data_IF_656673886334
#
_entry.id   IF_656673886334
#
_cell.length_a   1.000
_cell.length_b   1.000
_cell.length_c   1.000
_cell.angle_alpha   90.00
_cell.angle_beta   90.00
_cell.angle_gamma   90.00
#
_symmetry.space_group_name_H-M   'P 1'
#
loop_
_entity.id
_entity.type
_entity.pdbx_description
1 polymer ?
#
# COMPACT_ATOMS: atom_id res chain seq x y z
N UNK A 1 9.64 5.15 21.89
CA UNK A 1 9.10 3.72 22.23
C UNK A 1 7.76 3.37 21.76
N UNK A 2 7.29 3.02 21.15
CA UNK A 2 5.58 2.88 20.65
C UNK A 2 5.28 2.04 21.84
N UNK A 3 4.23 2.47 22.82
CA UNK A 3 3.71 1.40 23.62
C UNK A 3 2.25 0.67 22.95
N UNK A 4 2.57 -0.17 23.17
CA UNK A 4 1.40 -1.24 23.23
C UNK A 4 -0.23 -0.32 23.26
N UNK A 5 -0.98 -0.38 22.53
CA UNK A 5 -2.66 0.37 22.03
C UNK A 5 -2.55 1.74 21.94
N UNK A 6 -1.08 2.25 21.77
CA UNK A 6 -0.83 3.29 21.41
C UNK A 6 -0.94 3.63 19.86
N UNK A 7 -1.65 4.60 18.86
CA UNK A 7 -1.95 5.13 17.49
C UNK A 7 -0.42 5.51 17.44
N UNK A 8 0.48 5.61 16.02
CA UNK A 8 1.25 5.57 15.62
C UNK A 8 1.06 5.27 14.24
N UNK A 9 2.07 6.48 13.30
CA UNK A 9 1.86 6.48 12.01
C UNK A 9 3.39 5.02 11.51
N UNK A 10 3.82 4.70 10.67
CA UNK A 10 4.89 3.80 10.18
C UNK A 10 5.30 4.19 9.03
N UNK A 11 6.65 4.48 8.44
CA UNK A 11 6.80 3.77 7.25
C UNK A 11 8.00 3.62 7.17
N UNK A 12 8.41 2.68 6.22
CA UNK A 12 9.83 1.52 6.05
C UNK A 12 10.23 2.26 4.63
N UNK A 13 11.55 2.56 4.19
CA UNK A 13 11.54 3.07 2.77
C UNK A 13 12.26 1.97 2.28
N UNK A 14 12.70 1.93 0.91
CA UNK A 14 12.94 0.56 -0.27
C UNK A 14 14.86 0.55 0.50
N UNK A 15 15.53 1.36 1.29
CA UNK A 15 16.48 1.42 1.69
C UNK A 15 16.76 0.65 3.34
N UNK A 16 15.45 0.73 3.89
CA UNK A 16 15.85 0.16 5.07
C UNK A 16 15.21 0.48 5.93
N UNK A 17 15.25 2.31 5.95
CA UNK A 17 15.23 3.53 7.15
C UNK A 17 13.71 3.50 7.24
N UNK A 18 13.18 3.56 8.64
CA UNK A 18 12.13 3.24 9.38
C UNK A 18 11.90 4.58 10.38
N UNK A 19 10.49 5.12 9.53
CA UNK A 19 10.29 6.38 10.40
C UNK A 19 8.52 5.89 11.19
N UNK A 20 8.46 6.41 11.93
CA UNK A 20 7.52 6.46 12.93
C UNK A 20 7.05 8.10 13.69
N UNK A 21 5.89 8.82 13.07
CA UNK A 21 5.15 9.31 14.18
C UNK A 21 4.20 8.77 15.21
N UNK A 22 4.65 9.32 16.71
CA UNK A 22 4.09 8.83 17.74
C UNK A 22 2.83 9.85 17.92
N UNK A 23 2.72 10.73 18.10
CA UNK A 23 1.61 11.77 17.79
C UNK A 23 0.50 11.68 16.90
N UNK A 24 -0.38 11.41 16.68
CA UNK A 24 -1.17 10.57 15.85
C UNK A 24 -2.33 11.25 16.14
N UNK A 25 -2.87 12.53 17.21
CA UNK A 25 -3.69 12.93 17.08
C UNK A 25 -4.46 14.03 16.27
N UNK A 26 -5.48 13.36 15.70
CA UNK A 26 -6.58 14.33 14.62
C UNK A 26 -5.31 14.15 13.28
N UNK A 27 -5.20 13.15 12.83
CA UNK A 27 -3.84 12.25 11.81
C UNK A 27 -4.43 11.73 10.62
N UNK A 28 -4.35 12.32 9.48
CA UNK A 28 -5.20 12.33 8.44
C UNK A 28 -4.83 10.97 7.90
N UNK A 29 -6.30 10.37 7.89
CA UNK A 29 -6.42 8.97 7.65
C UNK A 29 -5.63 8.54 6.81
N UNK A 30 -5.74 9.53 5.60
CA UNK A 30 -5.46 9.06 3.90
C UNK A 30 -3.79 9.43 3.76
N UNK A 31 -3.39 10.15 4.97
CA UNK A 31 -1.56 10.93 4.90
C UNK A 31 -1.29 10.26 4.01
N UNK A 32 -0.73 8.54 4.12
CA UNK A 32 0.14 7.76 3.27
C UNK A 32 -0.20 7.82 2.40
N UNK A 33 -1.90 8.25 1.45
CA UNK A 33 -1.78 8.25 0.16
C UNK A 33 -1.75 9.36 -0.37
N UNK A 34 -1.96 10.80 0.52
CA UNK A 34 -1.74 12.23 0.59
C UNK A 34 -0.36 12.12 -0.34
N UNK A 35 1.06 11.76 0.54
CA UNK A 35 2.34 11.54 0.29
C UNK A 35 2.70 11.13 -1.25
N UNK A 36 1.86 10.00 -1.05
CA UNK A 36 2.09 8.79 -2.56
C UNK A 36 1.86 9.38 -4.02
N UNK A 37 0.68 9.92 -3.68
CA UNK A 37 -0.49 10.35 -5.00
C UNK A 37 0.33 12.19 -5.17
N UNK A 38 0.63 12.73 -4.10
CA UNK A 38 1.49 14.18 -4.73
C UNK A 38 2.34 14.08 -5.85
N UNK A 39 2.27 15.60 -6.53
CA UNK A 39 3.01 15.67 -7.63
C UNK A 39 4.39 15.51 -7.82
N UNK A 40 5.05 15.11 -6.63
CA UNK A 40 6.77 15.33 -6.56
C UNK A 40 6.53 13.44 -7.17
N UNK A 41 5.76 12.50 -6.68
CA UNK A 41 5.91 11.55 -6.69
C UNK A 41 5.52 10.20 -7.94
N UNK A 42 3.85 10.60 -7.46
CA UNK A 42 2.64 9.83 -8.73
C UNK A 42 1.91 10.64 -9.54
N UNK A 43 2.12 12.10 -9.40
CA UNK A 43 1.41 12.75 -10.30
C UNK A 43 -0.09 12.66 -10.11
N UNK A 44 -0.95 12.29 -9.21
CA UNK A 44 -2.52 11.50 -9.16
C UNK A 44 -3.15 11.94 -7.67
N UNK A 45 -3.11 13.57 -7.57
CA UNK A 45 -3.91 14.14 -6.68
C UNK A 45 -5.02 13.92 -5.91
N UNK A 46 -5.76 13.23 -7.68
CA UNK A 46 -7.36 12.93 -7.39
C UNK A 46 -7.49 11.87 -7.05
N UNK A 47 -6.13 10.61 -6.34
CA UNK A 47 -6.89 9.21 -6.39
C UNK A 47 -6.26 9.42 -5.01
N UNK A 48 -6.48 10.45 -4.07
CA UNK A 48 -5.89 10.62 -2.80
C UNK A 48 -7.22 10.03 -2.07
N UNK A 49 -8.35 10.20 -2.14
CA UNK A 49 -9.50 10.08 -1.54
C UNK A 49 -10.08 8.61 -2.39
N UNK A 50 -10.07 7.23 -1.44
CA UNK A 50 -10.45 6.00 -1.59
C UNK A 50 -11.65 5.92 -2.07
N UNK A 51 -12.89 6.87 -1.60
CA UNK A 51 -14.03 7.05 -2.39
C UNK A 51 -13.81 7.22 -3.93
N UNK A 52 -12.87 8.04 -4.47
CA UNK A 52 -12.56 8.64 -5.74
C UNK A 52 -11.61 7.79 -6.48
N UNK A 53 -11.21 6.95 -5.78
CA UNK A 53 -10.40 6.39 -6.62
C UNK A 53 -10.58 4.63 -6.97
N UNK A 54 -11.45 4.68 -7.36
CA UNK A 54 -11.98 3.37 -8.01
C UNK A 54 -12.13 2.96 -9.64
N UNK A 55 -11.90 1.83 -10.19
CA UNK A 55 -11.88 1.52 -11.73
C UNK A 55 -13.23 0.96 -11.64
N UNK A 56 -13.33 0.72 -13.16
CA UNK A 56 -14.12 -0.12 -13.41
C UNK A 56 -13.81 -1.93 -13.18
N UNK A 57 -14.99 -2.07 -13.35
CA UNK A 57 -14.77 -3.39 -12.67
C UNK A 57 -13.95 -4.78 -13.62
N UNK A 58 -14.45 -4.36 -14.60
CA UNK A 58 -13.53 -5.23 -16.03
C UNK A 58 -12.33 -5.09 -15.73
N UNK A 59 -12.01 -3.40 -15.65
CA UNK A 59 -10.36 -2.85 -15.71
C UNK A 59 -9.67 -3.91 -14.22
N UNK A 60 -10.53 -3.60 -13.13
CA UNK A 60 -9.88 -4.29 -12.21
C UNK A 60 -9.64 -5.51 -12.09
N UNK A 61 -10.69 -6.32 -12.27
CA UNK A 61 -10.13 -7.90 -13.16
C UNK A 61 -9.21 -8.24 -13.97
N UNK A 62 -9.13 -7.40 -15.25
CA UNK A 62 -7.42 -7.73 -15.41
C UNK A 62 -6.23 -7.27 -14.51
N UNK A 63 -6.37 -6.15 -13.77
CA UNK A 63 -5.46 -5.96 -13.04
C UNK A 63 -5.27 -7.01 -12.15
N UNK A 64 -5.49 -7.36 -11.53
CA UNK A 64 -6.21 -8.52 -10.20
C UNK A 64 -4.79 -9.84 -10.96
N UNK A 65 -5.48 -10.13 -12.32
CA UNK A 65 -4.86 -11.34 -13.17
C UNK A 65 -3.31 -11.49 -13.02
N UNK A 66 -2.92 -9.74 -13.38
CA UNK A 66 -1.58 -9.70 -13.86
C UNK A 66 -1.10 -9.52 -12.89
N UNK A 67 -1.70 -9.18 -11.45
CA UNK A 67 -0.87 -9.59 -10.61
C UNK A 67 -0.40 -10.50 -10.14
N UNK A 68 -1.42 -11.27 -10.16
CA UNK A 68 -1.45 -12.85 -9.58
C UNK A 68 -0.60 -13.45 -10.06
N UNK A 69 -0.39 -13.44 -11.68
CA UNK A 69 0.69 -14.36 -12.66
C UNK A 69 1.70 -13.65 -12.60
N UNK A 70 2.18 -12.63 -12.35
CA UNK A 70 3.27 -11.93 -12.23
C UNK A 70 3.91 -12.14 -10.59
N UNK A 71 3.19 -12.06 -9.28
CA UNK A 71 3.29 -13.19 -8.34
C UNK A 71 4.10 -14.20 -7.90
N UNK A 72 3.26 -14.91 -8.97
CA UNK A 72 3.57 -16.16 -8.91
C UNK A 72 4.70 -16.87 -8.69
N UNK A 73 5.90 -16.61 -9.24
CA UNK A 73 7.33 -16.86 -8.45
C UNK A 73 7.56 -16.96 -7.59
N UNK A 74 6.43 -15.92 -6.91
CA UNK A 74 7.35 -15.26 -5.37
C UNK A 74 6.01 -15.91 -4.01
N UNK A 75 5.08 -16.05 -4.41
CA UNK A 75 3.91 -16.86 -3.69
C UNK A 75 4.50 -18.45 -2.96
N UNK A 76 5.01 -18.15 -1.82
CA UNK A 76 5.17 -19.39 -1.23
C UNK A 76 4.04 -20.24 -0.35
N UNK A 77 2.56 -20.30 -0.67
CA UNK A 77 1.95 -20.04 -0.18
C UNK A 77 0.57 -20.96 -1.86
N UNK A 78 1.64 -21.01 -2.64
CA UNK A 78 0.96 -21.75 -3.84
C UNK A 78 1.43 -23.12 -3.75
N UNK A 79 0.45 -24.47 -3.20
CA UNK A 79 0.85 -25.78 -2.79
C UNK A 79 1.66 -26.16 -4.00
N UNK A 80 1.69 -25.66 -5.32
CA UNK A 80 2.03 -26.36 -6.61
C UNK A 80 3.53 -26.64 -6.80
N UNK A 81 4.19 -25.75 -5.76
CA UNK A 81 5.57 -25.32 -6.39
C UNK A 81 6.18 -26.36 -5.41
N UNK A 82 5.65 -27.40 -4.74
CA UNK A 82 6.72 -28.13 -3.85
C UNK A 82 7.26 -29.82 -4.63
N UNK A 83 7.15 -29.74 -5.93
CA UNK A 83 7.15 -30.67 -6.81
C UNK A 83 8.39 -30.70 -7.75
N UNK A 84 9.61 -30.04 -6.80
CA UNK A 84 10.86 -30.71 -7.58
C UNK A 84 11.56 -31.03 -6.44
#
# INVERSE_FOLDING_TARGET
MVNEGCPYFYVELPDGTRMAALSVRNFPLQFGREVLAGRALLNCEEKVDWRNCELAKDEQTILVKKLQDSFKPFDFTDNDSDSE
#
